data_IF_290858563053
#
_entry.id   IF_290858563053
#
_cell.length_a   1.000
_cell.length_b   1.000
_cell.length_c   1.000
_cell.angle_alpha   90.00
_cell.angle_beta   90.00
_cell.angle_gamma   90.00
#
_symmetry.space_group_name_H-M   'P 1'
#
loop_
_entity.id
_entity.type
_entity.pdbx_description
1 polymer ?
#
# COMPACT_ATOMS: atom_id res chain seq x y z
N UNK A 1 -6.88 -3.38 3.81
CA UNK A 1 -5.75 -4.12 2.61
C UNK A 1 -5.17 -3.01 1.20
N UNK A 2 -4.21 -2.32 1.33
CA UNK A 2 -4.39 -1.22 0.12
C UNK A 2 -3.61 -2.19 -1.00
N UNK A 3 -4.34 -1.55 -2.47
CA UNK A 3 -3.80 -2.73 -3.46
C UNK A 3 -2.99 -1.93 -4.07
N UNK A 4 -2.65 -2.61 -4.79
CA UNK A 4 -0.97 -2.48 -5.57
C UNK A 4 -0.80 -1.26 -6.37
N UNK A 5 -2.06 -0.65 -6.95
CA UNK A 5 -2.50 -0.20 -7.86
C UNK A 5 -2.35 1.35 -7.64
N UNK A 6 -2.55 1.69 -6.31
CA UNK A 6 -1.71 3.16 -6.12
C UNK A 6 0.51 3.14 -6.34
N UNK A 7 0.74 3.63 -7.00
CA UNK A 7 1.63 4.57 -7.45
C UNK A 7 2.75 4.63 -6.57
N UNK A 8 2.08 5.55 -5.33
CA UNK A 8 2.59 6.46 -4.43
C UNK A 8 2.91 5.11 -3.14
N UNK A 9 1.49 4.69 -3.04
CA UNK A 9 1.49 3.58 -1.26
C UNK A 9 2.47 2.18 -1.96
N UNK A 10 2.55 2.09 -3.15
CA UNK A 10 3.55 0.65 -3.71
C UNK A 10 5.06 1.03 -3.64
N UNK A 11 5.06 2.78 -4.01
CA UNK A 11 6.90 2.84 -3.87
C UNK A 11 7.33 2.98 -2.57
N UNK A 12 6.13 3.62 -1.88
CA UNK A 12 6.28 3.32 -0.35
C UNK A 12 6.46 1.94 0.24
N UNK A 13 6.16 1.42 0.01
CA UNK A 13 6.16 -0.09 0.28
C UNK A 13 7.32 -0.68 -0.02
N UNK A 14 7.22 -0.47 -1.33
CA UNK A 14 8.94 -1.33 -1.68
C UNK A 14 9.38 -0.10 -1.03
N UNK A 15 10.27 0.92 -0.18
CA UNK A 15 11.33 1.61 0.13
C UNK A 15 11.45 1.02 1.23
N UNK A 16 10.17 1.17 2.02
CA UNK A 16 10.04 0.60 3.66
C UNK A 16 10.97 -1.36 3.40
N UNK A 17 10.51 -1.42 2.82
CA UNK A 17 10.92 -2.99 2.64
C UNK A 17 12.65 -2.96 2.35
N UNK A 18 12.76 -2.37 1.60
CA UNK A 18 14.50 -1.86 1.19
C UNK A 18 15.14 -1.77 2.44
N UNK A 19 14.15 -0.83 3.40
CA UNK A 19 14.91 -0.28 4.24
C UNK A 19 15.35 -0.86 5.31
N UNK A 20 14.37 -1.78 5.84
CA UNK A 20 14.15 -2.96 6.63
C UNK A 20 15.15 -4.28 6.34
N UNK A 21 15.22 -4.49 4.72
CA UNK A 21 16.51 -5.35 4.58
C UNK A 21 17.66 -4.79 4.48
N UNK A 22 17.94 -4.12 3.91
CA UNK A 22 19.20 -2.95 4.78
C UNK A 22 19.76 -3.32 5.73
N UNK A 23 18.84 -2.29 6.88
CA UNK A 23 18.81 -2.90 8.17
C UNK A 23 19.09 -4.47 8.93
N UNK A 24 18.58 -5.58 8.19
CA UNK A 24 18.81 -6.66 8.61
C UNK A 24 19.68 -7.32 7.92
N UNK A 25 20.26 -6.62 6.66
CA UNK A 25 22.20 -7.67 6.89
C UNK A 25 23.34 -6.38 6.80
N UNK A 26 22.94 -5.25 7.64
CA UNK A 26 23.93 -4.41 8.64
C UNK A 26 24.24 -3.43 7.27
N UNK A 27 23.98 -3.04 6.33
CA UNK A 27 24.07 -1.72 5.49
C UNK A 27 24.53 -2.26 4.15
N UNK A 28 24.95 -3.68 4.11
CA UNK A 28 25.35 -4.60 3.07
C UNK A 28 24.05 -4.42 1.53
N UNK A 29 24.21 -3.47 0.27
CA UNK A 29 23.24 -3.36 -0.17
C UNK A 29 22.87 -4.78 -1.27
N UNK A 30 24.11 -5.65 -1.28
CA UNK A 30 24.44 -6.38 -2.50
C UNK A 30 23.49 -7.34 -1.75
N UNK A 31 23.54 -7.61 -0.50
CA UNK A 31 22.60 -8.67 0.16
C UNK A 31 21.36 -8.06 0.51
N UNK A 32 21.03 -6.96 0.89
CA UNK A 32 19.68 -5.86 0.39
C UNK A 32 18.83 -6.52 -0.60
N UNK A 33 19.60 -6.16 -1.77
CA UNK A 33 19.22 -6.19 -3.30
C UNK A 33 18.87 -7.91 -3.67
N UNK A 34 19.87 -8.66 -3.59
CA UNK A 34 19.52 -10.22 -3.25
C UNK A 34 18.53 -10.75 -2.62
N UNK A 35 18.18 -10.20 -1.51
CA UNK A 35 16.99 -10.96 -0.27
C UNK A 35 15.41 -9.94 -0.94
N UNK A 36 15.97 -8.93 -1.64
CA UNK A 36 14.70 -8.31 -2.19
C UNK A 36 14.38 -9.06 -3.39
N UNK A 37 14.62 -9.94 -4.40
CA UNK A 37 14.48 -10.63 -5.40
C UNK A 37 14.83 -12.17 -4.79
N UNK A 38 15.19 -12.38 -4.21
CA UNK A 38 15.36 -13.83 -3.88
C UNK A 38 14.26 -14.61 -2.54
N UNK A 39 14.12 -13.69 -1.60
CA UNK A 39 13.37 -13.08 -0.27
C UNK A 39 14.75 -13.62 0.71
N UNK A 40 14.66 -12.73 2.03
CA UNK A 40 15.79 -12.23 3.32
C UNK A 40 15.78 -14.04 3.52
N UNK A 41 15.14 -14.75 3.58
CA UNK A 41 15.17 -16.17 4.65
C UNK A 41 16.16 -16.87 3.85
N UNK A 42 16.52 -17.11 2.16
CA UNK A 42 16.81 -17.46 1.26
C UNK A 42 18.27 -16.83 1.72
N UNK A 43 18.83 -15.96 1.62
CA UNK A 43 19.75 -14.84 2.11
C UNK A 43 20.55 -15.44 3.34
N UNK A 44 19.52 -15.64 4.15
CA UNK A 44 19.75 -15.62 5.67
C UNK A 44 20.06 -17.30 5.66
N UNK A 45 19.96 -17.95 4.77
CA UNK A 45 20.03 -19.60 5.08
C UNK A 45 21.71 -19.86 4.02
N UNK A 46 21.90 -18.85 3.17
CA UNK A 46 23.12 -18.88 2.45
C UNK A 46 24.19 -18.42 3.30
N UNK A 47 24.05 -17.50 4.03
CA UNK A 47 24.92 -16.70 4.92
C UNK A 47 25.24 -18.50 5.78
N UNK A 48 24.32 -18.60 6.58
CA UNK A 48 24.73 -19.23 7.83
C UNK A 48 25.39 -20.47 7.35
N UNK A 49 24.92 -21.10 6.19
CA UNK A 49 25.50 -22.09 5.60
C UNK A 49 27.21 -22.35 4.59
N UNK A 50 27.68 -20.69 4.98
CA UNK A 50 28.86 -20.49 4.46
C UNK A 50 29.72 -20.53 6.04
N UNK A 51 28.78 -19.15 6.44
CA UNK A 51 29.81 -19.46 8.19
C UNK A 51 29.76 -20.70 8.66
N UNK A 52 28.94 -22.03 8.68
CA UNK A 52 29.23 -23.16 9.35
C UNK A 52 30.07 -23.46 8.69
N UNK A 53 30.82 -23.54 7.69
CA UNK A 53 32.08 -24.07 6.47
C UNK A 53 32.85 -22.84 6.63
N UNK A 54 33.23 -22.00 7.55
CA UNK A 54 34.06 -21.12 7.47
C UNK A 54 34.33 -20.73 6.27
N UNK A 55 33.19 -20.41 5.49
CA UNK A 55 33.31 -19.63 4.20
C UNK A 55 33.14 -17.90 3.67
N UNK A 56 33.15 -17.39 3.14
CA UNK A 56 32.75 -15.99 3.30
C UNK A 56 31.17 -15.56 3.05
N UNK A 57 30.76 -14.70 3.67
CA UNK A 57 29.83 -14.61 3.71
C UNK A 57 29.41 -13.44 2.52
N UNK A 58 29.91 -12.63 2.37
CA UNK A 58 29.61 -11.55 1.13
C UNK A 58 28.92 -12.23 -0.34
N UNK A 59 27.98 -11.43 -0.79
CA UNK A 59 26.80 -11.90 -2.29
C UNK A 59 27.81 -12.71 -3.00
N UNK A 60 29.09 -12.69 -3.36
CA UNK A 60 30.00 -13.24 -4.24
C UNK A 60 30.07 -14.72 -4.14
N UNK A 61 30.57 -14.88 -2.63
CA UNK A 61 30.75 -15.85 -2.19
C UNK A 61 29.25 -16.73 -1.90
N UNK A 62 28.41 -16.15 -2.08
CA UNK A 62 27.01 -17.18 -1.26
C UNK A 62 26.35 -18.05 -2.54
N UNK A 63 25.98 -19.12 -2.33
CA UNK A 63 25.40 -20.16 -2.80
C UNK A 63 24.11 -19.60 -3.15
N UNK A 64 23.49 -19.27 -3.64
CA UNK A 64 22.63 -18.39 -4.16
C UNK A 64 22.06 -19.16 -5.87
N UNK A 65 20.71 -19.01 -6.12
CA UNK A 65 19.82 -18.83 -7.42
C UNK A 65 20.54 -18.08 -8.14
N UNK A 66 21.17 -18.68 -9.48
CA UNK A 66 21.31 -17.88 -10.75
C UNK A 66 20.84 -16.87 -11.39
N UNK A 67 19.44 -17.00 -11.06
CA UNK A 67 19.00 -15.81 -11.29
C UNK A 67 19.03 -14.36 -10.41
N UNK A 68 19.04 -14.82 -9.24
CA UNK A 68 19.90 -13.53 -8.66
C UNK A 68 21.13 -13.30 -8.76
N UNK A 69 22.11 -13.96 -8.57
CA UNK A 69 23.38 -14.06 -8.79
C UNK A 69 23.47 -13.44 -10.14
N UNK A 70 22.66 -12.78 -11.37
CA UNK A 70 22.72 -11.87 -12.37
C UNK A 70 21.66 -11.07 -11.90
N UNK A 71 20.74 -11.00 -11.22
CA UNK A 71 19.68 -9.52 -10.75
C UNK A 71 20.66 -8.60 -10.55
N UNK A 72 21.96 -9.02 -9.22
CA UNK A 72 22.18 -8.02 -8.38
C UNK A 72 23.27 -6.94 -9.68
N UNK A 73 24.06 -7.82 -10.32
CA UNK A 73 24.74 -7.03 -11.67
C UNK A 73 24.08 -6.30 -12.42
N UNK A 74 23.47 -6.45 -12.88
CA UNK A 74 22.04 -5.94 -13.33
C UNK A 74 21.42 -4.18 -12.74
N UNK A 75 21.39 -4.69 -11.51
CA UNK A 75 21.14 -3.35 -10.84
C UNK A 75 21.70 -2.19 -10.22
N UNK A 76 23.54 -3.05 -9.98
CA UNK A 76 24.89 -2.24 -10.07
C UNK A 76 24.82 -1.22 -11.58
N UNK A 77 25.03 -2.21 -12.65
CA UNK A 77 24.91 -1.79 -13.95
C UNK A 77 23.84 -0.56 -14.48
N UNK A 78 22.58 -0.69 -13.85
CA UNK A 78 21.12 0.35 -13.70
C UNK A 78 21.53 1.57 -13.18
N UNK A 79 22.36 1.46 -12.01
CA UNK A 79 22.55 2.41 -11.11
C UNK A 79 23.94 3.36 -11.49
N UNK A 80 24.67 2.64 -12.22
CA UNK A 80 25.98 3.08 -12.74
C UNK A 80 25.60 3.92 -14.15
N UNK A 81 24.70 3.04 -14.83
CA UNK A 81 24.38 3.65 -16.21
C UNK A 81 23.65 5.56 -16.10
N UNK A 82 22.16 5.28 -14.90
CA UNK A 82 21.94 6.19 -14.25
C UNK A 82 22.37 7.19 -13.76
N UNK A 83 23.65 7.12 -13.18
CA UNK A 83 24.60 8.04 -12.33
C UNK A 83 25.07 8.66 -13.46
N UNK A 84 25.78 7.84 -14.43
CA UNK A 84 26.70 8.21 -15.57
C UNK A 84 26.08 8.33 -16.86
N UNK A 85 24.66 8.52 -17.06
CA UNK A 85 24.16 8.63 -17.47
C UNK A 85 24.69 9.64 -19.26
N UNK A 86 25.31 10.44 -18.64
CA UNK A 86 26.13 11.60 -20.07
C UNK A 86 27.09 10.44 -20.12
N UNK A 87 27.78 10.00 -19.78
CA UNK A 87 29.02 8.93 -20.60
C UNK A 87 28.46 8.01 -21.53
N UNK A 88 27.76 7.73 -20.81
CA UNK A 88 26.99 6.59 -21.61
C UNK A 88 25.91 6.83 -23.19
N UNK A 89 26.23 8.42 -23.20
CA UNK A 89 24.51 8.70 -24.32
C UNK A 89 23.50 8.22 -23.70
N UNK A 90 23.00 7.92 -22.79
CA UNK A 90 21.43 7.75 -22.46
C UNK A 90 21.09 9.28 -21.67
N UNK A 91 20.38 9.46 -22.21
CA UNK A 91 18.86 10.76 -21.71
C UNK A 91 18.34 10.50 -21.05
N UNK A 92 18.00 10.82 -19.67
CA UNK A 92 16.96 10.58 -19.23
C UNK A 92 15.93 11.67 -19.36
N UNK A 93 14.28 11.13 -18.79
CA UNK A 93 13.60 11.72 -19.19
C UNK A 93 13.10 12.99 -18.12
N UNK A 94 13.35 14.44 -18.08
CA UNK A 94 12.98 15.89 -17.45
C UNK A 94 11.83 15.62 -16.84
N UNK A 95 12.00 15.80 -15.88
CA UNK A 95 10.88 16.21 -14.85
C UNK A 95 10.09 16.85 -15.39
N UNK A 96 8.45 16.77 -15.66
CA UNK A 96 7.36 17.63 -15.92
C UNK A 96 6.55 17.96 -14.79
N UNK A 97 7.13 19.75 -14.11
CA UNK A 97 6.05 19.62 -13.18
C UNK A 97 4.53 20.17 -13.62
N UNK A 98 4.38 20.20 -14.82
CA UNK A 98 2.70 20.22 -15.66
C UNK A 98 2.34 18.96 -15.07
N UNK A 99 2.99 17.87 -14.97
CA UNK A 99 2.42 16.17 -14.76
C UNK A 99 2.39 15.97 -13.77
N UNK A 100 3.09 17.00 -12.36
CA UNK A 100 3.27 16.47 -11.00
C UNK A 100 1.86 16.19 -10.04
N UNK A 101 1.59 15.26 -9.50
CA UNK A 101 -0.06 14.85 -8.49
C UNK A 101 0.49 15.31 -7.50
N UNK A 102 -0.47 16.15 -6.29
CA UNK A 102 -0.70 16.51 -5.49
C UNK A 102 -1.72 15.49 -4.53
N UNK A 103 -0.73 15.24 -3.44
CA UNK A 103 -1.79 14.69 -2.82
C UNK A 103 -3.00 15.71 -2.14
N UNK A 104 -4.02 15.44 -1.68
CA UNK A 104 -5.16 16.35 -1.20
C UNK A 104 -5.59 15.55 -0.22
N UNK A 105 -5.76 15.93 1.13
CA UNK A 105 -6.38 15.07 2.36
C UNK A 105 -7.75 15.19 2.45
N UNK A 106 -8.43 14.09 2.94
CA UNK A 106 -9.85 13.79 2.70
C UNK A 106 -10.20 13.83 4.13
N UNK A 107 -10.81 14.67 5.28
CA UNK A 107 -11.25 14.39 6.26
C UNK A 107 -12.54 13.85 6.12
N UNK A 108 -13.29 13.38 5.40
CA UNK A 108 -14.81 12.74 5.10
C UNK A 108 -14.67 12.01 4.21
N UNK A 109 -15.52 11.21 3.83
CA UNK A 109 -16.18 10.33 2.40
C UNK A 109 -16.52 11.39 1.24
N UNK A 110 -16.33 11.82 0.27
CA UNK A 110 -16.70 12.44 -0.42
C UNK A 110 -16.65 11.87 -2.06
N UNK A 111 -17.98 12.22 -2.45
CA UNK A 111 -18.32 11.67 -3.40
C UNK A 111 -17.48 12.35 -4.82
N UNK A 112 -16.60 11.47 -5.83
CA UNK A 112 -15.65 11.47 -6.47
C UNK A 112 -16.35 12.95 -7.80
N UNK A 113 -17.22 12.60 -8.07
CA UNK A 113 -18.10 13.79 -9.23
C UNK A 113 -17.94 15.13 -8.01
N UNK A 114 -18.20 15.58 -6.97
CA UNK A 114 -17.94 16.34 -6.27
C UNK A 114 -16.89 16.83 -6.12
N UNK A 115 -15.46 16.13 -6.18
CA UNK A 115 -14.00 16.22 -6.04
C UNK A 115 -13.90 16.96 -7.19
N UNK A 116 -14.41 16.55 -8.60
CA UNK A 116 -14.02 16.42 -9.74
C UNK A 116 -14.33 18.22 -10.23
N UNK A 117 -15.78 18.35 -9.30
CA UNK A 117 -16.11 19.47 -10.10
C UNK A 117 -15.39 20.68 -9.49
N UNK A 118 -15.30 20.37 -7.57
CA UNK A 118 -14.39 21.55 -7.16
C UNK A 118 -13.30 21.63 -7.64
N UNK A 119 -12.37 20.26 -8.43
CA UNK A 119 -10.75 20.65 -8.62
C UNK A 119 -11.03 21.10 -10.20
N UNK A 120 -12.37 21.85 -10.56
CA UNK A 120 -12.47 22.14 -12.16
C UNK A 120 -11.91 20.59 -13.02
N UNK A 121 -11.82 19.16 -12.86
CA UNK A 121 -11.35 18.28 -13.92
C UNK A 121 -12.35 17.58 -13.81
N UNK A 122 -12.13 16.56 -15.10
CA UNK A 122 -13.47 15.62 -15.46
C UNK A 122 -13.24 14.27 -14.70
N UNK A 123 -14.39 13.94 -14.25
CA UNK A 123 -14.17 12.31 -12.91
C UNK A 123 -13.68 11.61 -13.60
N UNK A 124 -13.70 11.33 -15.45
CA UNK A 124 -13.00 10.12 -16.26
C UNK A 124 -11.50 10.52 -15.53
N UNK A 125 -10.82 12.20 -15.70
CA UNK A 125 -9.10 12.20 -15.37
C UNK A 125 -8.95 12.29 -13.82
N UNK A 126 -9.89 12.33 -13.21
CA UNK A 126 -9.40 11.85 -11.79
C UNK A 126 -9.55 10.72 -11.43
N UNK A 127 -10.03 9.63 -11.91
CA UNK A 127 -10.25 7.99 -12.05
C UNK A 127 -8.71 7.94 -12.11
N UNK A 128 -8.21 8.52 -13.41
CA UNK A 128 -6.99 7.60 -14.16
C UNK A 128 -6.34 8.15 -12.92
N UNK A 129 -6.25 9.57 -11.68
CA UNK A 129 -4.93 9.34 -11.24
C UNK A 129 -5.43 8.48 -9.73
N UNK A 130 -6.47 8.16 -9.30
CA UNK A 130 -6.66 7.69 -8.72
C UNK A 130 -7.49 6.00 -8.52
N UNK A 131 -7.07 5.64 -9.68
CA UNK A 131 -7.00 3.70 -9.86
C UNK A 131 -7.22 3.02 -9.06
N UNK A 132 -6.23 3.37 -7.80
CA UNK A 132 -6.67 2.35 -6.56
C UNK A 132 -7.62 2.30 -5.82
N UNK A 133 -8.54 3.69 -6.28
CA UNK A 133 -9.84 3.56 -5.18
C UNK A 133 -11.19 2.76 -6.00
N UNK A 134 -11.83 2.30 -5.42
CA UNK A 134 -13.12 1.66 -5.90
C UNK A 134 -14.03 1.93 -5.76
N UNK A 135 -15.28 1.89 -6.31
CA UNK A 135 -16.37 2.78 -6.79
C UNK A 135 -16.50 4.06 -6.37
N UNK A 136 -17.50 5.21 -6.57
CA UNK A 136 -17.52 6.78 -6.75
C UNK A 136 -17.20 7.43 -5.55
N UNK A 137 -17.11 6.77 -3.78
CA UNK A 137 -16.81 8.07 -3.29
C UNK A 137 -15.33 7.44 -2.68
N UNK A 138 -14.49 8.89 -2.82
CA UNK A 138 -12.92 8.66 -1.92
C UNK A 138 -13.17 8.78 -0.27
N UNK A 139 -12.39 8.09 -0.12
CA UNK A 139 -11.71 7.96 1.68
C UNK A 139 -12.93 7.46 1.95
N UNK A 140 -14.14 6.29 1.87
CA UNK A 140 -15.21 5.60 2.13
C UNK A 140 -14.45 4.53 2.54
N UNK A 141 -13.47 4.15 1.71
CA UNK A 141 -12.60 2.54 1.67
C UNK A 141 -11.07 3.15 0.89
N UNK A 142 -10.01 2.70 1.32
CA UNK A 142 -8.78 2.81 1.12
C UNK A 142 -8.29 4.37 1.65
N UNK A 143 -7.45 4.74 0.59
CA UNK A 143 -6.96 5.77 1.11
C UNK A 143 -7.55 7.18 1.60
N UNK A 144 -7.55 8.01 2.31
CA UNK A 144 -7.89 9.19 2.99
C UNK A 144 -7.10 10.37 2.15
N UNK A 145 -6.55 10.45 0.92
CA UNK A 145 -6.25 11.50 0.21
C UNK A 145 -7.22 11.48 -1.26
N UNK A 146 -6.69 12.33 -1.99
CA UNK A 146 -7.14 12.38 -3.61
C UNK A 146 -6.26 12.70 -4.00
N UNK A 147 -5.77 12.17 -5.35
CA UNK A 147 -4.49 12.62 -5.95
C UNK A 147 -5.34 13.36 -7.26
N UNK A 148 -4.78 14.72 -7.34
CA UNK A 148 -4.80 15.66 -8.42
C UNK A 148 -3.71 15.86 -9.25
N UNK A 149 -3.81 17.02 -10.56
CA UNK A 149 -2.60 17.52 -10.59
C UNK A 149 -2.45 19.06 -9.74
N UNK A 150 -0.99 19.38 -9.74
CA UNK A 150 -0.29 19.82 -8.62
C UNK A 150 -1.04 21.43 -9.07
N UNK A 151 -1.57 21.79 -9.64
CA UNK A 151 -1.87 23.30 -10.52
C UNK A 151 -3.99 23.56 -9.82
N UNK A 152 -4.12 21.96 -9.73
CA UNK A 152 -5.65 22.18 -9.11
C UNK A 152 -5.72 21.79 -7.57
N UNK A 153 -4.81 21.75 -6.71
CA UNK A 153 -4.58 20.90 -5.50
C UNK A 153 -5.07 22.12 -4.33
N UNK A 154 -4.58 23.49 -4.84
CA UNK A 154 -5.15 24.57 -4.00
C UNK A 154 -6.20 25.06 -3.97
N UNK A 155 -6.65 25.49 -5.28
CA UNK A 155 -8.52 25.24 -5.31
C UNK A 155 -8.94 23.93 -4.73
N UNK A 156 -9.00 22.72 -4.77
CA UNK A 156 -9.23 21.56 -3.84
C UNK A 156 -9.07 21.75 -2.45
N UNK A 157 -8.10 22.18 -2.03
CA UNK A 157 -8.25 22.56 -0.59
C UNK A 157 -8.65 23.10 0.07
N UNK A 158 -8.93 24.79 -0.92
CA UNK A 158 -10.00 25.97 -0.51
C UNK A 158 -11.57 25.85 -0.80
N UNK A 159 -11.69 25.03 -1.25
CA UNK A 159 -12.91 24.09 -1.55
C UNK A 159 -13.30 23.54 -0.56
N UNK A 160 -12.74 22.24 0.05
CA UNK A 160 -12.87 21.41 1.01
C UNK A 160 -12.73 21.99 2.58
N UNK A 161 -11.74 23.17 2.95
CA UNK A 161 -11.82 24.41 4.26
C UNK A 161 -13.21 24.98 3.65
N UNK A 162 -13.67 25.50 2.97
CA UNK A 162 -14.78 26.39 2.74
C UNK A 162 -16.32 26.05 3.49
N UNK A 163 -16.43 24.38 3.06
CA UNK A 163 -17.21 24.11 3.84
C UNK A 163 -18.59 24.21 3.17
N UNK A 164 -18.43 24.08 1.91
CA UNK A 164 -19.29 23.85 1.01
C UNK A 164 -19.63 22.16 0.43
N UNK A 165 -19.80 21.52 2.14
CA UNK A 165 -19.83 19.82 2.25
C UNK A 165 -21.54 20.18 2.42
N UNK A 166 -22.27 20.09 1.36
CA UNK A 166 -23.44 19.15 0.95
C UNK A 166 -22.97 17.69 1.47
N UNK A 167 -22.83 17.54 2.78
CA UNK A 167 -22.96 16.18 3.04
C UNK A 167 -23.75 15.36 2.08
N UNK A 168 -23.25 14.30 2.07
CA UNK A 168 -24.04 13.24 1.39
C UNK A 168 -24.58 12.97 2.26
N UNK A 169 -26.16 13.03 1.80
CA UNK A 169 -27.70 12.45 2.65
C UNK A 169 -27.95 11.46 2.39
N UNK A 170 -27.34 10.34 2.73
CA UNK A 170 -27.85 8.83 3.20
C UNK A 170 -29.69 9.09 2.85
N UNK A 171 -30.06 8.44 2.08
CA UNK A 171 -31.64 8.02 1.73
C UNK A 171 -31.73 6.73 2.88
N UNK A 172 -32.16 7.57 3.96
CA UNK A 172 -32.83 7.28 5.34
C UNK A 172 -33.72 6.09 4.74
N UNK A 173 -33.47 4.85 4.90
CA UNK A 173 -33.88 3.44 4.76
C UNK A 173 -35.52 3.95 5.78
N UNK A 174 -36.66 4.23 5.40
CA UNK A 174 -37.71 4.24 5.82
C UNK A 174 -38.23 3.07 6.22
N UNK A 175 -37.81 2.73 7.57
CA UNK A 175 -38.49 1.69 8.53
C UNK A 175 -39.70 1.79 8.38
N UNK A 176 -40.61 0.77 7.67
CA UNK A 176 -42.65 0.60 7.97
C UNK A 176 -42.28 -0.76 9.11
N UNK A 177 -43.43 -0.10 10.41
CA UNK A 177 -43.52 -1.09 10.98
C UNK A 177 -44.68 -1.91 10.76
N UNK A 178 -44.36 -3.34 10.88
CA UNK A 178 -45.28 -4.72 10.72
C UNK A 178 -44.94 -6.09 11.26
N UNK A 179 -45.15 -5.98 12.44
CA UNK A 179 -45.39 -6.97 13.10
C UNK A 179 -44.67 -8.89 12.18
N UNK A 180 -43.88 -9.23 12.95
CA UNK A 180 -43.60 -10.60 13.76
C UNK A 180 -43.49 -11.80 12.50
N UNK A 181 -42.27 -12.95 13.66
CA UNK A 181 -41.73 -14.48 13.79
C UNK A 181 -40.86 -14.79 12.79
N UNK A 182 -40.20 -15.08 13.12
CA UNK A 182 -38.95 -16.81 13.25
C UNK A 182 -37.73 -16.59 12.46
N UNK A 183 -36.98 -16.36 13.56
CA UNK A 183 -36.12 -17.45 14.11
C UNK A 183 -34.66 -17.41 12.93
N UNK A 184 -33.33 -17.24 13.58
CA UNK A 184 -32.14 -17.78 13.41
C UNK A 184 -31.36 -18.78 12.25
N UNK A 185 -30.43 -18.61 11.95
CA UNK A 185 -28.75 -18.96 12.57
C UNK A 185 -27.61 -17.90 11.46
N UNK A 186 -26.75 -17.97 11.69
CA UNK A 186 -25.32 -18.25 12.30
C UNK A 186 -24.42 -17.22 12.10
N UNK A 187 -23.52 -17.20 13.30
CA UNK A 187 -22.35 -16.89 13.49
C UNK A 187 -21.09 -17.89 14.95
N UNK A 188 -20.60 -18.37 14.75
CA UNK A 188 -19.73 -19.58 15.64
C UNK A 188 -18.85 -18.33 16.50
N UNK A 189 -19.00 -17.90 17.81
CA UNK A 189 -17.96 -18.38 18.68
C UNK A 189 -18.19 -18.12 20.16
N UNK A 190 -17.38 -18.66 21.02
CA UNK A 190 -17.77 -18.85 22.39
C UNK A 190 -18.55 -19.75 23.45
N UNK A 191 -18.17 -20.98 23.72
CA UNK A 191 -18.68 -21.67 25.30
C UNK A 191 -18.58 -21.20 26.42
N UNK A 192 -19.14 -22.31 26.89
CA UNK A 192 -19.16 -22.47 28.76
C UNK A 192 -19.90 -21.16 29.14
N UNK A 193 -21.48 -21.68 29.47
CA UNK A 193 -22.09 -21.31 30.64
C UNK A 193 -23.61 -21.93 30.87
N UNK A 194 -23.34 -23.60 30.72
CA UNK A 194 -24.57 -24.23 30.77
C UNK A 194 -24.52 -25.92 31.03
N UNK A 195 -23.84 -26.08 32.60
CA UNK A 195 -24.17 -27.06 33.40
C UNK A 195 -24.15 -26.52 34.99
N UNK A 196 -24.91 -25.82 35.53
CA UNK A 196 -25.71 -25.68 36.76
C UNK A 196 -26.40 -27.03 37.35
N UNK A 197 -26.15 -27.97 37.31
CA UNK A 197 -26.59 -28.89 37.95
C UNK A 197 -26.61 -29.38 39.40
N UNK A 198 -27.05 -28.97 40.38
CA UNK A 198 -27.30 -29.14 41.38
C UNK A 198 -27.97 -30.60 42.01
N UNK A 199 -27.31 -31.70 42.25
CA UNK A 199 -28.16 -32.48 43.17
C UNK A 199 -27.41 -32.65 45.06
N UNK A 200 -28.52 -32.38 45.56
CA UNK A 200 -28.21 -32.72 47.36
C UNK A 200 -28.20 -33.75 48.06
N UNK A 201 -27.74 -33.50 49.00
CA UNK A 201 -28.08 -34.19 50.45
C UNK A 201 -27.65 -35.87 50.38
N UNK A 202 -26.75 -36.07 51.48
CA UNK A 202 -27.06 -37.29 52.13
C UNK A 202 -27.92 -37.40 53.40
N UNK A 203 -28.88 -37.89 53.67
CA UNK A 203 -29.20 -39.39 54.34
C UNK A 203 -30.53 -39.41 54.39
#
# INVERSE_FOLDING_TARGET
MTRVVDVVASTTAALNMMQRLNKMFDGDWLLTVAAYNSGEGRVMKAIKTNKARGKSTDFWSLPLPQETKQYVPKMLALSDILKNSKRYGVRLPTTDESRALARVHLSSPVEMAKVADMAGISVSKLKTFNAGVKGSTLGASGPQYVMVPKKHADQLRESLASGEIAAVRTPSRRWLPTIRHLTAVFTPYALATRFQVSLHVSA
#
